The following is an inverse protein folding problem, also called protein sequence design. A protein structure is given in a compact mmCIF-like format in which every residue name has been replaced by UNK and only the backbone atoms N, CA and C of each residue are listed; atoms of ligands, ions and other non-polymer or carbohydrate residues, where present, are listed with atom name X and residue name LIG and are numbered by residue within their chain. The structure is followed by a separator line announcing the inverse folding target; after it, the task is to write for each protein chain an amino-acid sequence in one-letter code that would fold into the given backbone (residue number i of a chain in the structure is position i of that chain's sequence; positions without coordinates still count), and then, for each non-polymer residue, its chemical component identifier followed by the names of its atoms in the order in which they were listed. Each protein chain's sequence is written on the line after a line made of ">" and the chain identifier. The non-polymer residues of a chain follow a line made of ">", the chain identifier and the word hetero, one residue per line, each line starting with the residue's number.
data_IF_445591864288
#
_entry.id   IF_445591864288
#
_cell.length_a   1.000
_cell.length_b   1.000
_cell.length_c   1.000
_cell.angle_alpha   90.00
_cell.angle_beta   90.00
_cell.angle_gamma   90.00
#
_symmetry.space_group_name_H-M   'P 1'
#
loop_
_entity.id
_entity.type
_entity.pdbx_description
1 polymer ?
#
# COMPACT_ATOMS: atom_id res chain seq x y z
N UNK A 1 -40.67 -41.89 -26.95
CA UNK A 1 -41.17 -42.21 -25.39
C UNK A 1 -41.48 -40.56 -24.98
N UNK A 2 -42.89 -41.00 -24.92
CA UNK A 2 -43.63 -39.42 -24.41
C UNK A 2 -44.08 -39.72 -23.31
N UNK A 3 -43.93 -38.52 -22.43
CA UNK A 3 -43.91 -38.39 -20.92
C UNK A 3 -45.15 -37.13 -20.97
N UNK A 4 -46.60 -37.79 -20.66
CA UNK A 4 -47.92 -36.80 -20.55
C UNK A 4 -47.80 -35.95 -19.50
N UNK A 5 -48.21 -34.96 -19.85
CA UNK A 5 -49.14 -34.05 -18.66
C UNK A 5 -50.21 -34.26 -17.59
N UNK A 6 -50.17 -34.32 -16.33
CA UNK A 6 -51.09 -34.47 -15.44
C UNK A 6 -52.20 -32.61 -15.81
N UNK A 7 -53.55 -33.04 -15.85
CA UNK A 7 -53.62 -31.37 -15.42
C UNK A 7 -54.52 -31.39 -14.14
N UNK A 8 -54.73 -29.95 -13.46
CA UNK A 8 -54.13 -29.51 -12.11
C UNK A 8 -56.19 -28.39 -12.77
N UNK A 9 -56.99 -29.56 -12.19
CA UNK A 9 -58.34 -28.96 -12.09
C UNK A 9 -58.69 -27.79 -10.79
N UNK A 10 -58.94 -26.22 -11.44
CA UNK A 10 -59.57 -25.43 -10.36
C UNK A 10 -61.00 -25.39 -9.91
N UNK A 11 -61.14 -25.28 -8.60
CA UNK A 11 -62.73 -25.21 -8.41
C UNK A 11 -62.76 -23.36 -8.39
N UNK A 12 -64.11 -23.14 -8.64
CA UNK A 12 -64.78 -21.94 -8.31
C UNK A 12 -65.14 -21.49 -7.60
N UNK A 13 -64.92 -20.58 -6.63
CA UNK A 13 -65.13 -19.40 -5.16
C UNK A 13 -65.71 -18.41 -5.63
N UNK A 14 -66.96 -18.64 -5.76
CA UNK A 14 -67.96 -17.11 -6.16
C UNK A 14 -67.50 -16.24 -4.32
N UNK A 15 -67.67 -14.83 -4.80
CA UNK A 15 -67.93 -13.84 -4.11
C UNK A 15 -69.15 -13.24 -3.31
N UNK A 16 -68.63 -13.67 -1.90
CA UNK A 16 -70.07 -12.42 -1.09
C UNK A 16 -69.82 -11.55 -0.09
N UNK A 17 -70.14 -10.18 -0.70
CA UNK A 17 -69.33 -9.29 -0.26
C UNK A 17 -70.49 -8.60 0.41
N UNK A 18 -70.50 -8.55 1.72
CA UNK A 18 -71.36 -8.12 2.75
C UNK A 18 -70.67 -8.04 4.19
N UNK A 19 -70.33 -6.50 4.97
CA UNK A 19 -70.25 -6.22 5.98
C UNK A 19 -69.08 -6.24 6.91
N UNK A 20 -68.24 -5.09 6.47
CA UNK A 20 -67.23 -5.00 7.66
C UNK A 20 -67.13 -3.34 7.64
N UNK A 21 -68.00 -2.69 8.50
CA UNK A 21 -67.52 -1.73 9.39
C UNK A 21 -66.16 -0.95 9.84
N UNK A 22 -66.08 -0.11 8.76
CA UNK A 22 -64.38 0.57 9.57
C UNK A 22 -64.95 1.02 10.64
N UNK A 23 -63.70 0.82 11.59
CA UNK A 23 -63.99 1.41 13.32
C UNK A 23 -62.85 2.92 12.42
N UNK A 24 -63.06 4.16 13.38
CA UNK A 24 -62.68 5.32 13.01
C UNK A 24 -61.33 5.33 13.48
N UNK A 25 -60.25 6.03 12.64
CA UNK A 25 -58.59 6.26 13.03
C UNK A 25 -58.86 6.84 14.75
N UNK A 26 -58.64 6.58 15.41
CA UNK A 26 -58.15 7.10 16.52
C UNK A 26 -56.74 8.42 16.39
N UNK A 27 -56.96 9.32 17.04
CA UNK A 27 -55.59 10.48 16.91
C UNK A 27 -54.23 9.67 17.26
N UNK A 28 -53.84 9.71 16.42
CA UNK A 28 -52.05 9.43 16.86
C UNK A 28 -51.77 10.50 18.05
N UNK A 29 -51.50 10.23 19.10
CA UNK A 29 -50.59 10.84 20.34
C UNK A 29 -49.42 10.41 19.08
N UNK A 30 -48.61 11.83 18.65
CA UNK A 30 -47.36 11.90 18.72
C UNK A 30 -46.19 11.97 19.72
N UNK A 31 -45.73 10.58 20.31
CA UNK A 31 -44.73 10.53 21.00
C UNK A 31 -43.49 11.21 20.83
N UNK A 32 -43.01 12.02 21.49
CA UNK A 32 -41.51 13.07 21.39
C UNK A 32 -40.69 12.45 21.89
N UNK A 33 -39.96 11.31 21.14
CA UNK A 33 -39.10 10.32 21.61
C UNK A 33 -38.58 9.64 21.09
N UNK A 34 -38.89 9.53 19.60
CA UNK A 34 -38.01 9.03 18.65
C UNK A 34 -37.13 9.88 17.90
N UNK A 35 -35.89 10.54 18.52
CA UNK A 35 -34.41 10.92 18.34
C UNK A 35 -33.88 10.12 17.87
N UNK A 36 -34.27 10.03 15.82
CA UNK A 36 -33.35 9.50 14.86
C UNK A 36 -32.16 10.01 14.99
N UNK A 37 -30.97 8.93 15.93
CA UNK A 37 -29.58 9.50 16.06
C UNK A 37 -28.56 8.76 14.45
N UNK A 38 -29.17 9.61 13.63
CA UNK A 38 -28.71 9.63 12.28
C UNK A 38 -27.12 10.02 12.17
N UNK A 39 -26.41 9.74 12.96
CA UNK A 39 -25.05 10.30 13.38
C UNK A 39 -23.63 8.97 13.64
N UNK A 40 -23.62 8.15 12.56
CA UNK A 40 -23.38 6.60 12.57
C UNK A 40 -21.24 7.45 12.59
N UNK A 41 -21.27 8.31 12.87
CA UNK A 41 -19.91 8.67 12.65
C UNK A 41 -19.58 10.27 13.16
N UNK A 42 -19.49 10.59 14.23
CA UNK A 42 -19.20 11.92 15.02
C UNK A 42 -18.23 12.26 14.82
N UNK A 43 -17.27 12.38 13.26
CA UNK A 43 -15.88 13.19 13.42
C UNK A 43 -14.90 12.08 13.19
N UNK A 44 -13.68 12.47 13.34
CA UNK A 44 -12.41 12.04 13.13
C UNK A 44 -12.20 11.76 15.15
N UNK A 45 -12.47 12.19 15.87
CA UNK A 45 -12.56 12.53 17.40
C UNK A 45 -13.23 10.72 18.05
N UNK A 46 -14.07 9.96 17.76
CA UNK A 46 -14.77 9.17 18.11
C UNK A 46 -13.98 7.71 17.77
N UNK A 47 -12.93 7.73 16.92
CA UNK A 47 -12.23 6.68 16.48
C UNK A 47 -10.99 6.55 17.92
N UNK A 48 -10.35 5.76 18.50
CA UNK A 48 -9.41 5.38 18.80
C UNK A 48 -8.13 5.39 18.59
N UNK A 49 -6.84 6.39 18.54
CA UNK A 49 -5.99 6.61 18.04
C UNK A 49 -5.56 5.08 17.25
N UNK A 50 -5.22 4.26 18.19
CA UNK A 50 -4.84 2.94 17.19
C UNK A 50 -5.64 2.28 16.61
N UNK A 51 -6.61 2.16 16.94
CA UNK A 51 -7.78 1.78 15.45
C UNK A 51 -7.81 2.92 14.41
N UNK A 52 -7.16 3.89 14.38
CA UNK A 52 -7.12 4.92 13.21
C UNK A 52 -5.84 4.33 12.46
N UNK A 53 -4.60 4.34 13.51
CA UNK A 53 -3.23 3.77 12.83
C UNK A 53 -3.36 2.38 12.42
N UNK A 54 -4.08 1.40 12.79
CA UNK A 54 -4.10 0.11 12.23
C UNK A 54 -4.83 0.54 10.97
N UNK A 55 -5.92 0.88 10.69
CA UNK A 55 -6.55 1.15 9.88
C UNK A 55 -5.61 1.30 8.67
N UNK A 56 -4.80 2.92 8.97
CA UNK A 56 -3.96 3.68 8.22
C UNK A 56 -3.02 2.63 7.19
N UNK A 57 -2.38 1.74 8.11
CA UNK A 57 -1.06 0.64 7.56
C UNK A 57 -1.86 -0.04 7.08
N UNK A 58 -3.07 -0.56 7.29
CA UNK A 58 -3.81 -1.77 5.84
C UNK A 58 -3.86 -0.93 4.46
N UNK A 59 -4.15 0.28 4.85
CA UNK A 59 -4.93 1.35 3.74
C UNK A 59 -3.69 1.37 2.79
N UNK A 60 -1.93 1.68 3.60
CA UNK A 60 -0.72 1.73 2.61
C UNK A 60 -0.94 0.86 2.50
N UNK A 61 -0.93 0.05 3.09
CA UNK A 61 -0.41 -1.78 2.68
C UNK A 61 -0.75 -2.16 1.36
N UNK A 62 -1.93 -2.11 1.06
CA UNK A 62 -2.85 -2.12 0.12
C UNK A 62 -2.40 -1.49 -1.01
N UNK A 63 -2.47 -0.05 -0.96
CA UNK A 63 -1.93 0.89 -1.49
C UNK A 63 -0.35 1.05 -2.39
N UNK A 64 0.14 0.50 -1.93
CA UNK A 64 1.97 0.12 -2.07
C UNK A 64 1.88 -0.81 -2.64
N UNK A 65 1.10 -2.19 -1.96
CA UNK A 65 1.31 -3.26 -2.92
C UNK A 65 0.45 -2.88 -4.81
N UNK A 66 -0.54 -2.30 -4.77
CA UNK A 66 -1.09 -1.72 -5.64
C UNK A 66 0.19 -0.53 -6.98
N UNK A 67 0.96 -0.12 -6.30
CA UNK A 67 2.37 0.86 -6.56
C UNK A 67 3.18 -0.15 -7.40
N UNK A 68 3.17 -1.54 -6.94
CA UNK A 68 4.07 -2.65 -6.81
C UNK A 68 5.89 -2.41 -6.20
N UNK A 69 5.58 -1.48 -5.27
CA UNK A 69 6.52 -1.31 -3.92
C UNK A 69 6.62 -2.65 -2.85
N UNK A 70 5.63 -3.47 -3.01
CA UNK A 70 5.63 -4.44 -1.53
C UNK A 70 5.62 -5.81 -2.33
N UNK A 71 6.90 -5.80 -3.49
CA UNK A 71 7.06 -7.17 -4.09
C UNK A 71 7.76 -8.43 -3.16
N UNK A 72 7.78 -9.65 -3.31
CA UNK A 72 8.66 -10.34 -2.41
C UNK A 72 9.44 -10.68 -3.57
N UNK A 73 10.56 -10.63 -3.39
CA UNK A 73 11.85 -11.69 -4.18
C UNK A 73 12.00 -13.20 -4.02
N UNK A 74 11.16 -13.60 -5.32
CA UNK A 74 11.34 -15.03 -4.76
C UNK A 74 12.67 -15.60 -4.98
N UNK A 75 13.61 -14.79 -4.82
CA UNK A 75 15.24 -15.33 -5.50
C UNK A 75 15.82 -15.47 -3.90
N UNK A 76 15.42 -14.38 -3.27
CA UNK A 76 15.87 -13.94 -1.97
C UNK A 76 16.18 -15.69 -1.06
N UNK A 77 17.42 -15.52 -0.85
CA UNK A 77 17.57 -16.59 0.31
C UNK A 77 17.30 -16.54 1.70
N UNK A 78 16.86 -14.97 1.99
CA UNK A 78 16.04 -14.85 3.23
C UNK A 78 14.31 -14.14 2.99
N UNK A 79 13.28 -14.73 3.53
CA UNK A 79 11.83 -14.43 2.91
C UNK A 79 11.96 -12.73 3.45
N UNK A 80 12.36 -11.75 2.43
CA UNK A 80 12.39 -10.35 2.91
C UNK A 80 11.05 -10.02 3.67
N UNK A 81 10.91 -9.52 4.75
CA UNK A 81 9.72 -8.85 5.38
C UNK A 81 9.37 -7.77 4.61
N UNK A 82 8.31 -7.66 3.97
CA UNK A 82 8.37 -6.55 3.10
C UNK A 82 6.82 -6.20 3.76
N UNK A 83 6.75 -5.34 4.08
CA UNK A 83 5.31 -4.02 4.64
C UNK A 83 6.01 -2.89 5.43
N UNK A 84 4.83 -2.80 6.04
CA UNK A 84 4.98 -1.24 6.94
C UNK A 84 4.86 -1.32 8.36
N UNK A 85 5.27 -0.47 9.07
CA UNK A 85 5.44 -0.47 10.65
C UNK A 85 4.77 0.88 10.92
N UNK A 86 4.06 1.42 11.64
CA UNK A 86 3.44 2.47 12.13
C UNK A 86 3.71 2.41 13.35
N UNK A 87 4.02 3.48 14.47
CA UNK A 87 3.88 3.77 15.67
C UNK A 87 2.58 4.01 15.63
N UNK A 88 1.86 3.38 16.65
CA UNK A 88 0.56 3.20 17.21
C UNK A 88 0.48 4.29 18.71
N UNK A 89 -0.51 5.08 19.39
CA UNK A 89 -1.05 5.21 20.44
C UNK A 89 -1.91 4.09 21.48
N UNK A 90 -1.98 3.51 22.36
CA UNK A 90 -2.47 2.94 22.59
C UNK A 90 -2.94 3.03 24.47
N UNK A 91 -3.65 4.28 24.54
CA UNK A 91 -3.51 5.18 25.74
C UNK A 91 -2.63 5.66 26.05
N UNK A 92 -1.82 5.60 27.11
CA UNK A 92 -0.60 5.90 27.66
C UNK A 92 0.58 5.30 26.95
N UNK A 93 0.54 3.87 26.53
CA UNK A 93 1.57 3.64 25.82
C UNK A 93 2.02 3.69 24.16
N UNK A 94 3.14 3.13 23.75
CA UNK A 94 3.15 3.44 22.68
C UNK A 94 3.42 1.53 22.21
N UNK A 95 2.85 1.61 20.46
CA UNK A 95 3.02 0.66 20.20
C UNK A 95 3.45 0.45 18.60
N UNK A 96 4.00 -0.56 17.96
CA UNK A 96 4.56 -0.70 16.59
C UNK A 96 3.69 -1.64 15.93
N UNK A 97 2.51 -1.01 15.26
CA UNK A 97 2.01 -1.80 14.33
C UNK A 97 2.39 -2.41 13.16
N UNK A 98 2.07 -3.13 12.59
CA UNK A 98 2.41 -3.68 11.09
C UNK A 98 1.89 -4.50 10.54
N UNK A 99 2.09 -4.48 9.41
CA UNK A 99 1.11 -4.83 7.99
C UNK A 99 2.41 -5.25 6.61
N UNK A 100 2.74 -6.58 6.45
CA UNK A 100 1.98 -8.13 7.34
C UNK A 100 2.41 -8.16 8.89
N UNK A 101 1.55 -8.48 9.67
CA UNK A 101 1.18 -8.76 11.52
C UNK A 101 3.04 -9.94 11.44
N UNK A 102 2.95 -10.65 10.47
CA UNK A 102 4.78 -11.42 10.41
C UNK A 102 6.03 -10.43 9.76
N UNK A 103 5.83 -9.17 9.80
CA UNK A 103 6.91 -8.35 9.35
C UNK A 103 7.86 -8.65 10.51
N UNK A 104 9.26 -8.48 10.02
CA UNK A 104 10.62 -8.50 10.76
C UNK A 104 10.62 -7.54 12.23
N UNK A 105 10.56 -7.79 13.58
CA UNK A 105 10.87 -7.53 14.39
C UNK A 105 12.05 -6.25 14.41
N UNK A 106 12.99 -6.57 13.89
CA UNK A 106 14.01 -5.65 13.60
C UNK A 106 13.80 -4.60 12.97
N UNK A 107 12.76 -4.19 11.92
CA UNK A 107 12.31 -3.34 11.29
C UNK A 107 11.75 -2.47 12.79
N UNK A 108 10.76 -3.26 13.74
CA UNK A 108 10.44 -2.51 15.00
C UNK A 108 11.26 -1.78 15.47
N UNK A 109 12.27 -2.77 15.69
CA UNK A 109 13.17 -2.16 17.10
C UNK A 109 13.93 -1.04 16.13
N UNK A 110 14.50 -0.70 14.83
CA UNK A 110 14.56 0.13 14.37
C UNK A 110 13.86 1.47 14.39
N UNK A 111 12.15 1.01 14.40
CA UNK A 111 11.36 2.24 14.42
C UNK A 111 11.72 2.84 15.68
N UNK A 112 11.79 2.16 16.72
CA UNK A 112 11.92 2.58 18.22
C UNK A 112 13.35 3.62 18.30
N UNK A 113 14.35 3.14 17.83
CA UNK A 113 15.71 3.43 17.75
C UNK A 113 15.80 4.45 17.30
N UNK A 114 15.08 5.10 15.98
CA UNK A 114 15.36 6.16 15.07
C UNK A 114 14.18 6.97 15.70
N UNK A 115 13.50 6.84 16.26
CA UNK A 115 12.03 7.41 16.71
C UNK A 115 11.06 7.96 15.44
N UNK A 116 11.19 6.71 14.70
CA UNK A 116 10.01 6.91 13.41
C UNK A 116 8.86 6.80 13.22
N UNK A 117 7.90 7.74 13.23
CA UNK A 117 6.14 7.47 13.43
C UNK A 117 5.74 6.34 11.99
N UNK A 118 6.72 6.10 11.31
CA UNK A 118 6.07 5.01 10.18
C UNK A 118 7.49 4.50 9.09
N UNK A 119 7.61 3.43 9.09
CA UNK A 119 8.57 3.52 7.88
C UNK A 119 8.01 1.67 6.98
N UNK A 120 8.39 1.68 5.82
CA UNK A 120 8.15 0.87 5.10
C UNK A 120 9.32 -0.12 4.53
N UNK A 121 9.40 -0.84 3.90
CA UNK A 121 10.40 -1.87 3.15
C UNK A 121 10.10 -1.75 1.62
N UNK A 122 10.63 -1.06 0.82
CA UNK A 122 10.04 -0.92 -0.65
C UNK A 122 10.72 -2.01 -1.13
N UNK A 123 9.78 -3.37 -1.71
CA UNK A 123 11.00 -4.11 -2.97
C UNK A 123 10.42 -4.06 -3.85
N UNK A 124 10.68 -3.68 -5.35
CA UNK A 124 9.96 -3.60 -6.51
C UNK A 124 11.06 -4.47 -7.52
N UNK A 125 10.95 -4.31 -8.75
CA UNK A 125 11.82 -4.92 -10.14
C UNK A 125 12.87 -3.52 -10.06
N UNK A 126 12.93 -2.49 -9.89
CA UNK A 126 13.93 -1.02 -9.75
C UNK A 126 14.98 -1.40 -8.40
N UNK A 127 14.23 -1.45 -7.35
CA UNK A 127 15.25 -2.29 -6.00
C UNK A 127 16.39 -2.97 -6.50
N UNK A 128 15.58 -4.12 -7.00
CA UNK A 128 16.36 -5.43 -7.71
C UNK A 128 17.66 -5.23 -8.31
N UNK A 129 17.45 -4.81 -9.05
CA UNK A 129 18.15 -4.05 -10.28
C UNK A 129 18.92 -2.91 -10.04
N UNK A 130 19.08 -2.10 -9.12
CA UNK A 130 20.09 -1.23 -7.88
C UNK A 130 21.08 -2.39 -6.88
N UNK A 131 20.45 -3.24 -6.56
CA UNK A 131 21.07 -4.42 -6.22
C UNK A 131 21.85 -5.24 -6.64
N UNK A 132 21.59 -5.14 -7.70
CA UNK A 132 22.82 -5.88 -8.75
C UNK A 132 23.82 -5.11 -9.05
N UNK A 133 23.76 -3.77 -9.10
CA UNK A 133 24.83 -2.60 -9.23
C UNK A 133 26.06 -2.39 -7.79
N UNK A 134 25.02 -2.42 -6.76
CA UNK A 134 25.46 -2.04 -5.56
C UNK A 134 26.69 -3.23 -5.16
N UNK A 135 27.85 -2.78 -5.28
CA UNK A 135 29.26 -4.12 -4.99
C UNK A 135 28.80 -3.90 -3.28
N UNK A 136 29.90 -4.77 -2.62
CA UNK A 136 30.01 -5.30 -1.61
C UNK A 136 30.19 -3.77 -0.61
N UNK A 137 31.19 -3.73 -1.32
CA UNK A 137 32.13 -2.44 -0.72
C UNK A 137 31.79 -1.05 -0.44
N UNK A 138 30.59 -0.87 -1.02
CA UNK A 138 29.67 0.30 -1.56
C UNK A 138 28.95 0.67 -0.15
N UNK A 139 29.22 1.83 0.42
CA UNK A 139 28.54 1.86 1.96
C UNK A 139 27.31 3.32 1.60
N UNK A 140 27.79 3.62 0.69
CA UNK A 140 26.65 5.07 0.13
C UNK A 140 26.41 4.96 -1.04
N UNK A 141 25.31 5.24 -1.98
CA UNK A 141 25.08 5.90 -3.52
C UNK A 141 24.60 7.35 -3.66
N UNK A 142 25.00 7.73 -4.57
CA UNK A 142 24.45 9.55 -4.54
C UNK A 142 23.36 9.07 -5.90
N UNK A 143 22.51 9.78 -5.70
CA UNK A 143 21.21 9.81 -6.61
C UNK A 143 21.20 10.71 -7.38
N UNK A 144 21.76 10.59 -8.54
CA UNK A 144 21.19 11.73 -9.25
C UNK A 144 19.47 12.08 -9.79
N UNK A 145 19.72 12.84 -9.75
CA UNK A 145 19.82 14.60 -10.36
C UNK A 145 20.27 15.03 -9.00
N UNK A 146 19.91 14.98 -8.16
CA UNK A 146 19.64 15.65 -6.44
C UNK A 146 20.43 15.69 -5.61
N UNK A 147 21.49 14.92 -5.93
CA UNK A 147 22.34 14.81 -4.77
C UNK A 147 22.71 14.18 -3.66
N UNK A 148 21.45 13.57 -3.65
CA UNK A 148 20.79 12.43 -2.53
C UNK A 148 21.62 11.66 -2.17
N UNK A 149 22.79 11.63 -1.03
CA UNK A 149 23.56 10.45 -0.32
C UNK A 149 22.55 9.72 -0.05
N UNK A 150 22.12 8.39 -0.30
CA UNK A 150 21.36 7.14 0.20
C UNK A 150 22.40 5.96 0.98
N UNK A 151 22.72 5.75 2.03
CA UNK A 151 23.55 5.08 3.04
C UNK A 151 22.85 3.80 2.70
N UNK A 152 23.83 2.54 2.51
CA UNK A 152 23.82 1.04 2.29
C UNK A 152 24.09 0.53 3.55
N UNK A 153 23.44 -0.12 3.89
CA UNK A 153 23.29 -0.66 5.24
C UNK A 153 23.23 -2.70 4.93
N UNK A 154 24.58 -3.21 5.71
CA UNK A 154 24.53 -4.54 5.35
C UNK A 154 23.17 -5.49 5.35
N UNK A 155 22.78 -5.21 6.59
CA UNK A 155 21.45 -5.58 6.95
C UNK A 155 20.60 -5.41 8.07
N UNK A 156 18.95 -5.33 8.16
CA UNK A 156 17.91 -4.75 9.18
C UNK A 156 18.59 -4.93 10.67
N UNK A 157 19.52 -6.14 10.84
CA UNK A 157 20.05 -6.64 12.28
C UNK A 157 20.96 -5.44 12.53
N UNK A 158 22.07 -5.13 11.36
CA UNK A 158 23.00 -4.26 11.24
C UNK A 158 22.69 -2.50 11.78
N UNK A 159 21.17 -2.37 11.70
CA UNK A 159 20.31 -1.15 11.70
C UNK A 159 19.93 -1.24 12.63
N UNK A 160 19.34 -2.38 13.36
CA UNK A 160 18.84 -2.28 14.49
C UNK A 160 19.20 -2.37 15.41
N UNK A 161 20.44 -2.77 15.40
CA UNK A 161 21.91 -2.76 16.60
C UNK A 161 22.62 -1.35 16.71
N UNK A 162 22.09 -0.28 16.03
CA UNK A 162 22.44 0.91 15.94
C UNK A 162 23.98 1.11 15.82
N UNK A 163 24.47 0.35 14.75
CA UNK A 163 25.68 0.15 14.64
C UNK A 163 26.55 1.07 13.29
N UNK A 164 25.03 1.95 13.11
CA UNK A 164 25.21 2.74 11.75
C UNK A 164 25.25 4.37 12.22
N UNK A 165 25.83 5.07 11.41
CA UNK A 165 25.59 6.94 11.42
C UNK A 165 23.92 7.28 11.22
N UNK A 166 23.11 6.34 10.62
CA UNK A 166 22.00 6.62 9.86
C UNK A 166 20.96 7.60 10.70
N UNK A 167 20.46 8.47 10.11
CA UNK A 167 20.13 9.36 10.83
C UNK A 167 18.74 9.88 10.62
N UNK A 168 17.59 10.38 11.49
CA UNK A 168 16.18 10.44 11.08
C UNK A 168 16.78 11.41 10.15
N UNK A 169 16.99 12.61 9.84
CA UNK A 169 17.25 13.50 9.05
C UNK A 169 17.14 12.79 7.28
N UNK A 170 18.17 11.64 7.24
CA UNK A 170 17.55 10.88 6.26
C UNK A 170 16.64 10.61 6.07
N UNK A 171 15.98 10.09 4.51
CA UNK A 171 14.28 9.38 4.52
C UNK A 171 14.42 8.22 3.91
N UNK A 172 15.05 7.60 3.64
CA UNK A 172 15.95 6.23 3.28
C UNK A 172 17.12 5.39 3.65
N UNK A 173 16.97 4.63 3.48
CA UNK A 173 18.73 3.93 3.56
C UNK A 173 17.72 2.80 2.36
N UNK A 174 19.40 2.07 2.24
CA UNK A 174 19.44 0.35 1.72
C UNK A 174 19.40 -0.85 2.08
N UNK A 175 18.98 -1.36 2.31
CA UNK A 175 19.88 -2.98 2.98
C UNK A 175 20.07 -3.97 2.36
N UNK A 176 21.10 -4.20 2.07
CA UNK A 176 21.91 -5.22 0.72
C UNK A 176 22.03 -6.68 1.08
N UNK A 177 21.47 -6.97 2.02
CA UNK A 177 21.13 -8.86 2.42
C UNK A 177 19.46 -9.07 2.39
N UNK A 178 18.70 -7.72 2.66
CA UNK A 178 17.37 -8.28 2.50
C UNK A 178 16.88 -7.45 0.99
N UNK A 179 17.65 -6.95 0.50
CA UNK A 179 17.44 -6.12 -1.16
C UNK A 179 16.01 -5.26 -1.02
N UNK A 180 16.06 -4.70 -0.11
CA UNK A 180 15.08 -3.38 0.39
C UNK A 180 15.53 -2.34 0.45
N UNK A 181 14.99 -1.05 0.16
CA UNK A 181 14.61 0.53 0.34
C UNK A 181 13.79 0.46 1.31
N UNK A 182 14.61 0.96 2.91
CA UNK A 182 13.43 1.08 3.84
C UNK A 182 13.49 2.73 3.45
N UNK A 183 11.86 3.43 3.79
CA UNK A 183 11.33 4.19 3.24
C UNK A 183 11.02 4.88 4.61
N UNK A 184 10.92 6.25 5.40
CA UNK A 184 10.42 6.43 6.69
C UNK A 184 9.64 7.90 6.45
N UNK A 185 8.93 8.20 7.52
CA UNK A 185 8.59 9.54 7.11
C UNK A 185 7.61 9.75 9.06
N UNK A 186 7.19 11.00 9.24
CA UNK A 186 6.77 11.17 10.06
C UNK A 186 5.20 11.34 10.32
N UNK A 187 4.88 11.22 9.30
CA UNK A 187 3.18 10.99 8.81
C UNK A 187 2.45 9.95 7.71
N UNK A 188 1.62 9.77 8.09
CA UNK A 188 1.35 8.71 6.93
C UNK A 188 0.83 8.94 5.34
N UNK A 189 0.30 10.67 5.17
CA UNK A 189 0.19 10.69 3.84
C UNK A 189 1.49 11.20 3.56
N UNK A 190 2.89 11.78 4.27
CA UNK A 190 3.84 11.83 3.49
C UNK A 190 4.45 10.82 2.73
N UNK A 191 3.90 9.48 3.14
CA UNK A 191 4.40 8.05 2.88
C UNK A 191 4.40 7.43 1.23
N UNK A 192 3.43 8.41 0.87
CA UNK A 192 3.38 8.03 -0.55
C UNK A 192 3.43 8.90 -1.56
N UNK A 193 4.18 10.17 -1.36
CA UNK A 193 5.44 10.69 -1.95
C UNK A 193 7.11 10.62 -1.80
N UNK A 194 7.01 10.37 -0.83
CA UNK A 194 8.46 9.94 -0.33
C UNK A 194 8.84 8.52 -0.94
N UNK A 195 8.01 7.58 -0.99
CA UNK A 195 7.87 6.45 -2.12
C UNK A 195 7.74 6.91 -3.12
N UNK A 196 7.29 7.69 -3.67
CA UNK A 196 6.89 7.87 -5.39
C UNK A 196 8.71 8.53 -5.63
N UNK A 197 9.10 9.43 -4.97
CA UNK A 197 10.26 10.09 -5.21
C UNK A 197 11.64 9.32 -5.10
N UNK A 198 11.46 8.50 -4.30
CA UNK A 198 12.71 7.36 -4.09
C UNK A 198 12.45 6.35 -5.14
N UNK A 199 11.88 5.95 -5.55
CA UNK A 199 11.44 5.18 -6.74
C UNK A 199 11.80 5.75 -7.92
N UNK A 200 11.53 7.00 -8.03
CA UNK A 200 11.66 8.15 -9.35
C UNK A 200 13.42 8.16 -9.43
N UNK A 201 14.01 8.08 -8.19
CA UNK A 201 15.32 9.00 -8.29
C UNK A 201 16.25 7.53 -8.15
N UNK A 202 15.56 6.04 -7.86
CA UNK A 202 16.19 4.75 -8.39
C UNK A 202 16.30 4.44 -9.65
N UNK A 203 14.96 4.61 -10.59
CA UNK A 203 14.92 4.90 -11.81
C UNK A 203 15.86 5.60 -12.57
N UNK A 204 15.92 6.84 -12.24
CA UNK A 204 16.37 7.61 -12.86
C UNK A 204 18.08 7.46 -12.77
N UNK A 205 18.73 6.93 -11.58
CA UNK A 205 19.70 6.66 -11.56
C UNK A 205 20.52 5.22 -12.53
N UNK A 206 19.11 4.29 -12.46
CA UNK A 206 19.35 3.12 -13.14
C UNK A 206 19.22 3.48 -14.74
N UNK A 207 18.89 4.72 -14.95
CA UNK A 207 18.84 5.20 -16.42
C UNK A 207 19.93 5.81 -16.95
N UNK A 208 20.24 6.53 -15.84
CA UNK A 208 21.44 7.30 -16.07
C UNK A 208 20.66 8.56 -16.42
N UNK A 209 19.68 9.25 -16.61
CA UNK A 209 18.77 10.40 -16.81
C UNK A 209 17.90 10.90 -15.69
N UNK A 210 17.45 12.36 -15.76
CA UNK A 210 16.81 12.70 -14.91
C UNK A 210 15.57 12.62 -15.38
N UNK A 211 14.33 11.64 -14.84
CA UNK A 211 13.28 11.68 -14.95
C UNK A 211 12.22 12.60 -14.06
N UNK A 212 11.32 13.79 -15.03
CA UNK A 212 10.97 14.51 -14.51
C UNK A 212 10.13 13.75 -13.70
N UNK A 213 9.97 14.14 -12.22
CA UNK A 213 9.44 14.31 -11.04
C UNK A 213 7.99 14.67 -11.93
N UNK A 214 6.34 13.93 -11.40
CA UNK A 214 5.43 14.11 -11.46
C UNK A 214 4.72 15.41 -10.76
N UNK A 215 4.22 16.53 -11.91
CA UNK A 215 4.12 17.59 -11.31
C UNK A 215 3.40 17.59 -10.73
N UNK A 216 3.11 17.89 -9.75
CA UNK A 216 1.41 18.08 -8.62
C UNK A 216 0.82 19.19 -9.37
N UNK A 217 -0.32 19.36 -10.05
CA UNK A 217 -0.77 19.98 -11.03
C UNK A 217 -1.11 20.82 -9.94
N UNK A 218 -0.70 22.42 -9.69
CA UNK A 218 -1.08 23.60 -9.14
C UNK A 218 -1.91 23.74 -10.96
N UNK A 219 -3.09 23.05 -10.59
CA UNK A 219 -4.43 23.90 -11.70
C UNK A 219 -4.75 25.66 -11.83
N UNK A 220 -4.11 26.02 -12.82
CA UNK A 220 -4.62 27.00 -13.56
C UNK A 220 -4.56 27.34 -14.84
N UNK A 221 -4.88 27.30 -16.17
CA UNK A 221 -5.18 27.48 -17.22
C UNK A 221 -4.85 26.96 -18.35
N UNK A 222 -5.75 25.99 -19.17
CA UNK A 222 -6.53 25.99 -20.02
C UNK A 222 -5.45 25.35 -21.16
N UNK A 223 -5.12 24.09 -22.02
CA UNK A 223 -5.88 23.82 -22.92
C UNK A 223 -5.54 22.27 -23.30
N UNK A 224 -6.65 21.40 -23.48
CA UNK A 224 -6.78 20.39 -24.62
C UNK A 224 -5.96 19.59 -24.94
N UNK A 225 -6.36 18.53 -24.98
CA UNK A 225 -6.15 17.12 -25.67
C UNK A 225 -4.49 16.51 -25.82
N UNK A 226 -4.63 15.41 -25.05
CA UNK A 226 -4.36 13.63 -25.35
C UNK A 226 -4.30 12.75 -24.39
N UNK A 227 -5.51 12.43 -23.72
CA UNK A 227 -5.42 11.40 -23.04
C UNK A 227 -5.41 9.91 -23.89
N UNK A 228 -5.12 9.21 -23.26
CA UNK A 228 -5.63 7.33 -23.94
C UNK A 228 -4.26 7.27 -24.81
N UNK A 229 -2.85 7.12 -24.57
CA UNK A 229 -2.02 5.62 -24.97
C UNK A 229 -0.92 5.68 -24.07
N UNK A 230 -0.84 5.59 -22.79
CA UNK A 230 0.36 4.99 -22.39
C UNK A 230 0.38 3.66 -21.24
N UNK A 231 -0.84 2.57 -21.76
CA UNK A 231 -0.21 1.20 -21.45
C UNK A 231 0.32 0.68 -22.80
N UNK A 232 1.24 0.30 -22.99
CA UNK A 232 1.62 -0.52 -23.95
C UNK A 232 3.48 -1.06 -23.48
N UNK A 233 3.23 -1.44 -22.24
CA UNK A 233 4.44 -2.00 -22.10
C UNK A 233 4.47 -3.83 -22.58
N UNK A 234 4.68 -4.15 -24.00
CA UNK A 234 5.40 -4.95 -23.90
C UNK A 234 5.90 -4.73 -25.58
N UNK A 235 7.09 -4.88 -26.04
CA UNK A 235 8.10 -6.47 -25.26
C UNK A 235 9.15 -5.64 -25.43
N UNK A 236 9.70 -5.95 -24.29
CA UNK A 236 11.38 -5.68 -23.55
C UNK A 236 11.36 -7.61 -23.53
N UNK A 237 10.71 -8.43 -24.08
CA UNK A 237 11.17 -9.84 -23.49
C UNK A 237 11.74 -10.31 -25.06
N UNK A 238 12.19 -9.88 -25.43
CA UNK A 238 13.06 -10.01 -26.48
C UNK A 238 14.66 -10.25 -26.48
N UNK A 239 15.74 -9.95 -25.69
CA UNK A 239 16.71 -9.55 -25.28
C UNK A 239 17.37 -10.82 -24.48
N UNK A 240 16.93 -11.86 -24.03
CA UNK A 240 17.21 -12.75 -22.93
C UNK A 240 16.76 -14.14 -23.40
N UNK A 241 17.00 -14.82 -25.03
CA UNK A 241 16.44 -16.32 -24.86
C UNK A 241 17.26 -17.11 -25.83
N UNK A 242 18.61 -17.38 -25.44
CA UNK A 242 19.21 -18.61 -26.22
C UNK A 242 19.82 -18.33 -27.04
N UNK A 243 20.88 -18.87 -27.50
CA UNK A 243 21.63 -19.24 -28.55
C UNK A 243 22.72 -20.28 -27.86
N UNK A 244 22.50 -21.51 -27.09
CA UNK A 244 23.03 -22.97 -27.38
C UNK A 244 23.10 -23.77 -28.59
N UNK A 245 23.28 -23.84 -29.46
CA UNK A 245 23.74 -24.56 -30.28
C UNK A 245 25.33 -25.15 -31.21
N UNK A 246 25.68 -26.10 -30.35
CA UNK A 246 26.86 -27.04 -30.57
C UNK A 246 26.16 -28.14 -31.43
N UNK A 247 26.78 -28.61 -32.19
CA UNK A 247 27.93 -29.07 -32.88
C UNK A 247 28.27 -28.83 -34.33
N UNK A 248 29.89 -29.34 -34.36
CA UNK A 248 30.15 -29.95 -35.78
C UNK A 248 31.53 -31.19 -35.54
N UNK A 249 31.52 -32.25 -36.03
CA UNK A 249 32.53 -33.11 -36.19
C UNK A 249 33.94 -32.73 -36.67
#
# INVERSE_FOLDING_TARGET
>A
MSASNPAITVPAYSPDVSGLTLPSPAPIQQDPGYQHSNGLFQGPNDIDDYARSAMMVQFLYRRFGAYGWLQQDQVAQVPVSVGIVMRAKNGDDTEFISEPQTMDNNVKTICANLNLAIVFSMSSDVTDLIFTRIEKDDSEITLWPYTITVPIIDSLEVLANNRTDVGRGEFCCLIRKEKVALVWGNAAEEMIVRGSDVETKLISFICGLPIPERPLATEHVRSQTLATRWYSLEPLRRLFRGSGDTPIQ
#
